data_IF_579074712887
#
_entry.id   IF_579074712887
#
_cell.length_a   1.000
_cell.length_b   1.000
_cell.length_c   1.000
_cell.angle_alpha   90.00
_cell.angle_beta   90.00
_cell.angle_gamma   90.00
#
_symmetry.space_group_name_H-M   'P 1'
#
loop_
_entity.id
_entity.type
_entity.pdbx_description
1 polymer ?
#
# COMPACT_ATOMS: atom_id res chain seq x y z
N UNK A 1 -16.30 -18.54 1.86
CA UNK A 1 -17.41 -17.31 1.32
C UNK A 1 -16.65 -16.36 1.75
N UNK A 2 -16.56 -15.65 2.67
CA UNK A 2 -15.77 -14.27 3.46
C UNK A 2 -14.01 -14.83 2.65
N UNK A 3 -13.70 -15.68 3.17
CA UNK A 3 -12.10 -15.83 2.20
C UNK A 3 -11.92 -15.59 1.05
N UNK A 4 -13.12 -15.93 0.23
CA UNK A 4 -12.78 -14.91 -1.17
C UNK A 4 -13.12 -13.73 -1.68
N UNK A 5 -14.18 -13.23 -0.86
CA UNK A 5 -14.02 -12.22 -1.10
C UNK A 5 -12.96 -11.31 -0.66
N UNK A 6 -12.33 -11.39 0.56
CA UNK A 6 -11.25 -11.37 0.98
C UNK A 6 -10.19 -10.91 -0.21
N UNK A 7 -9.73 -12.07 -0.70
CA UNK A 7 -9.03 -12.24 -1.54
C UNK A 7 -9.33 -11.49 -2.87
N UNK A 8 -10.68 -11.58 -3.27
CA UNK A 8 -10.90 -10.60 -4.35
C UNK A 8 -10.85 -8.85 -4.07
N UNK A 9 -11.38 -8.70 -2.91
CA UNK A 9 -10.65 -6.97 -2.83
C UNK A 9 -9.31 -7.01 -2.19
N UNK A 10 -8.56 -8.00 -1.99
CA UNK A 10 -6.70 -7.68 -2.24
C UNK A 10 -6.73 -7.55 -3.39
N UNK A 11 -6.85 -8.72 -4.65
CA UNK A 11 -6.53 -8.25 -5.93
C UNK A 11 -6.79 -7.35 -6.61
N UNK A 12 -7.96 -6.67 -6.17
CA UNK A 12 -8.50 -4.91 -6.79
C UNK A 12 -7.31 -4.23 -6.23
N UNK A 13 -7.09 -4.46 -4.71
CA UNK A 13 -6.38 -3.23 -4.18
C UNK A 13 -5.15 -2.71 -4.90
N UNK A 14 -4.68 -4.58 -5.10
CA UNK A 14 -3.46 -4.61 -6.12
C UNK A 14 -3.35 -3.77 -7.10
N UNK A 15 -4.50 -4.13 -7.99
CA UNK A 15 -4.21 -3.55 -9.39
C UNK A 15 -4.46 -2.06 -9.31
N UNK A 16 -5.49 -1.61 -8.09
CA UNK A 16 -5.58 0.13 -8.05
C UNK A 16 -3.82 0.46 -7.19
N UNK A 17 -2.85 -0.22 -6.82
CA UNK A 17 -2.46 0.29 -6.22
C UNK A 17 -0.86 -0.11 -7.84
N UNK A 18 -0.84 -0.91 -8.33
CA UNK A 18 -0.43 -0.80 -9.78
C UNK A 18 -0.49 0.46 -10.23
N UNK A 19 -2.00 0.91 -10.68
CA UNK A 19 -1.97 2.03 -11.04
C UNK A 19 -1.55 3.22 -11.02
N UNK A 20 -1.67 3.26 -9.30
CA UNK A 20 -1.07 4.23 -8.84
C UNK A 20 0.61 4.44 -8.97
N UNK A 21 1.29 3.56 -8.74
CA UNK A 21 2.57 3.04 -9.67
C UNK A 21 2.63 3.74 -10.85
N UNK A 22 2.60 3.30 -11.43
CA UNK A 22 1.98 3.53 -13.09
C UNK A 22 2.71 5.31 -13.24
N UNK A 23 1.41 5.66 -12.70
CA UNK A 23 0.95 7.77 -12.57
C UNK A 23 2.03 8.21 -11.86
N UNK A 24 2.62 7.40 -10.84
CA UNK A 24 4.03 7.86 -10.21
C UNK A 24 4.90 7.95 -10.97
N UNK A 25 5.62 6.95 -11.52
CA UNK A 25 6.48 6.99 -12.46
C UNK A 25 6.39 7.59 -13.77
N UNK A 26 5.33 8.07 -14.35
CA UNK A 26 5.20 8.61 -15.30
C UNK A 26 5.23 10.41 -14.67
N UNK A 27 4.91 10.63 -13.29
CA UNK A 27 4.68 12.09 -13.49
C UNK A 27 6.95 11.94 -13.14
N UNK A 28 7.46 11.01 -12.16
CA UNK A 28 8.86 11.30 -11.91
C UNK A 28 9.19 11.69 -13.57
N UNK A 29 8.97 10.80 -14.61
CA UNK A 29 9.45 11.05 -16.16
C UNK A 29 9.52 12.52 -16.17
N UNK A 30 8.30 12.82 -15.94
CA UNK A 30 7.52 14.22 -16.30
C UNK A 30 8.72 15.43 -15.85
N UNK A 31 8.80 15.64 -14.14
CA UNK A 31 9.65 16.19 -13.35
C UNK A 31 11.12 15.89 -14.19
N UNK A 32 11.73 15.18 -14.16
CA UNK A 32 12.56 14.81 -15.11
C UNK A 32 13.15 15.55 -16.13
N UNK A 33 11.98 15.53 -17.05
CA UNK A 33 12.48 15.75 -18.66
C UNK A 33 11.75 17.48 -18.46
N UNK A 34 11.14 18.09 -17.24
CA UNK A 34 11.07 19.84 -17.18
C UNK A 34 12.26 20.40 -16.57
N UNK A 35 12.77 19.56 -15.80
CA UNK A 35 14.07 19.56 -15.28
C UNK A 35 15.71 19.68 -16.16
N UNK A 36 15.54 19.14 -16.99
CA UNK A 36 16.46 18.96 -18.79
C UNK A 36 16.31 20.23 -19.39
N UNK A 37 14.96 20.32 -19.81
CA UNK A 37 14.42 21.28 -20.54
C UNK A 37 14.93 22.98 -19.67
N UNK A 38 14.63 23.06 -18.29
CA UNK A 38 15.12 24.14 -17.56
C UNK A 38 16.54 24.65 -17.72
N UNK A 39 17.50 23.65 -17.69
CA UNK A 39 19.27 23.39 -17.91
C UNK A 39 19.36 24.22 -19.40
N UNK A 40 18.89 23.55 -20.35
CA UNK A 40 18.87 24.00 -21.67
C UNK A 40 18.50 25.35 -22.22
N UNK A 41 17.68 25.70 -21.60
CA UNK A 41 17.47 26.86 -21.62
C UNK A 41 18.48 28.00 -22.04
N UNK A 42 18.46 28.53 -21.10
CA UNK A 42 19.68 29.38 -20.84
C UNK A 42 20.94 29.19 -22.22
N UNK A 43 21.47 28.13 -22.11
CA UNK A 43 22.66 27.68 -23.38
C UNK A 43 21.81 28.10 -24.66
N UNK A 44 20.46 27.57 -24.67
CA UNK A 44 19.89 27.98 -26.03
C UNK A 44 19.91 29.03 -26.54
N UNK A 45 19.38 30.08 -25.12
CA UNK A 45 19.34 31.37 -25.40
C UNK A 45 20.83 31.91 -25.85
N UNK A 46 21.71 31.50 -25.02
CA UNK A 46 23.12 32.21 -25.22
C UNK A 46 23.61 31.95 -26.83
N UNK A 47 23.40 30.57 -27.63
CA UNK A 47 24.00 30.52 -28.69
C UNK A 47 23.14 29.94 -29.58
N UNK A 48 21.01 30.54 -29.40
CA UNK A 48 20.41 30.27 -30.32
C UNK A 48 19.98 32.04 -30.33
N UNK A 49 19.19 31.73 -31.52
CA UNK A 49 18.17 32.79 -31.81
C UNK A 49 17.07 33.56 -31.49
N UNK A 50 16.95 33.06 -30.34
CA UNK A 50 15.72 32.99 -29.27
C UNK A 50 15.89 34.51 -28.56
N UNK A 51 14.74 35.42 -28.90
CA UNK A 51 15.24 36.69 -28.17
C UNK A 51 14.80 35.83 -26.57
N UNK A 52 15.40 37.28 -25.42
CA UNK A 52 15.66 36.64 -24.27
C UNK A 52 14.30 36.99 -23.61
N UNK A 53 13.24 37.68 -24.04
CA UNK A 53 12.01 37.82 -23.18
C UNK A 53 11.40 36.45 -23.57
N UNK A 54 11.30 35.82 -24.95
CA UNK A 54 10.87 34.36 -25.27
C UNK A 54 11.63 33.53 -24.22
N UNK A 55 12.82 33.68 -23.85
CA UNK A 55 13.59 32.81 -23.53
C UNK A 55 12.68 32.74 -21.99
N UNK A 56 12.65 33.78 -21.45
CA UNK A 56 12.17 33.86 -20.07
C UNK A 56 10.80 33.55 -19.63
N UNK A 57 10.04 33.99 -20.79
CA UNK A 57 8.64 32.97 -20.72
C UNK A 57 8.32 31.84 -20.83
N UNK A 58 9.31 31.33 -21.96
CA UNK A 58 9.36 30.06 -21.74
C UNK A 58 10.09 29.30 -20.67
N UNK A 59 10.75 29.51 -19.80
CA UNK A 59 11.19 29.52 -18.63
C UNK A 59 10.23 29.24 -17.56
N UNK A 60 9.43 30.42 -17.58
CA UNK A 60 8.44 30.65 -16.62
C UNK A 60 7.15 29.16 -16.92
N UNK A 61 6.83 29.12 -18.13
CA UNK A 61 5.68 27.90 -18.52
C UNK A 61 6.41 26.72 -18.07
N UNK A 62 7.48 26.83 -18.16
CA UNK A 62 8.33 25.11 -17.72
C UNK A 62 8.39 25.03 -16.30
N UNK A 63 8.76 26.25 -15.49
CA UNK A 63 8.40 26.35 -14.32
C UNK A 63 7.71 26.00 -13.34
N UNK A 64 6.14 26.40 -13.86
CA UNK A 64 4.59 26.50 -13.67
C UNK A 64 4.31 24.71 -13.63
N UNK A 65 4.65 24.20 -15.29
CA UNK A 65 4.42 23.10 -15.22
C UNK A 65 4.84 21.93 -14.66
N UNK A 66 6.46 22.14 -13.96
CA UNK A 66 7.13 21.46 -13.11
C UNK A 66 6.49 21.45 -11.57
N UNK A 67 6.27 22.71 -11.20
CA UNK A 67 5.49 22.87 -9.97
C UNK A 67 4.33 22.41 -9.71
N UNK A 68 3.21 22.01 -10.91
CA UNK A 68 2.05 21.47 -11.50
C UNK A 68 2.16 19.68 -10.90
N UNK A 69 3.28 19.53 -11.54
CA UNK A 69 4.12 18.16 -11.89
C UNK A 69 4.04 17.67 -10.50
N UNK A 70 4.95 18.41 -9.42
CA UNK A 70 5.59 17.77 -8.01
C UNK A 70 4.21 18.36 -7.11
N UNK A 71 3.35 18.74 -7.27
CA UNK A 71 2.03 18.84 -6.54
C UNK A 71 1.07 17.75 -6.42
N UNK A 72 1.52 17.32 -7.99
CA UNK A 72 0.49 16.06 -8.48
C UNK A 72 0.96 14.74 -7.87
N UNK A 73 2.16 14.77 -7.99
CA UNK A 73 2.86 13.81 -7.40
C UNK A 73 3.09 13.38 -6.21
N UNK A 74 2.48 14.29 -5.61
CA UNK A 74 2.81 14.70 -3.68
C UNK A 74 1.06 13.88 -3.82
N UNK A 75 0.41 14.31 -4.19
CA UNK A 75 -1.11 13.63 -4.12
C UNK A 75 -1.35 11.98 -4.49
N UNK A 76 -0.34 11.78 -5.47
CA UNK A 76 -0.34 10.07 -5.56
C UNK A 76 0.33 9.84 -4.73
N UNK A 77 1.44 10.07 -3.96
CA UNK A 77 2.04 9.59 -3.30
C UNK A 77 0.89 9.61 -1.75
N UNK A 78 0.10 10.25 -1.46
CA UNK A 78 -0.96 10.14 -0.35
C UNK A 78 -1.95 9.01 -0.80
N UNK A 79 -2.41 8.86 -2.05
CA UNK A 79 -2.94 7.52 -2.27
C UNK A 79 -2.37 6.34 -2.65
N UNK A 80 -1.02 6.49 -2.65
CA UNK A 80 -0.22 5.07 -2.80
C UNK A 80 -0.19 4.82 -1.11
N UNK A 81 0.37 5.17 -0.07
CA UNK A 81 0.41 5.55 1.34
C UNK A 81 -1.35 4.68 1.76
N UNK A 82 -2.22 5.32 1.73
CA UNK A 82 -3.41 4.79 1.82
C UNK A 82 -3.73 3.67 1.07
N UNK A 83 -3.47 3.37 0.06
CA UNK A 83 -3.46 2.11 -0.79
C UNK A 83 -3.14 1.23 0.09
N UNK A 84 -1.31 0.68 0.33
CA UNK A 84 -0.73 0.41 0.89
C UNK A 84 -0.61 -0.19 2.15
N UNK A 85 -1.35 0.89 3.10
CA UNK A 85 -1.63 1.18 4.60
C UNK A 85 -3.19 -0.33 4.32
N UNK A 86 -4.01 0.47 3.66
CA UNK A 86 -5.15 -0.50 3.47
C UNK A 86 -5.19 -2.12 3.27
N UNK A 87 -4.10 -2.55 2.48
CA UNK A 87 -3.53 -3.67 1.37
C UNK A 87 -2.60 -4.64 2.94
N UNK A 88 -1.91 -3.93 3.65
CA UNK A 88 -1.25 -4.30 4.85
C UNK A 88 -2.11 -4.76 5.90
N UNK A 89 -3.49 -3.95 6.24
CA UNK A 89 -5.27 -4.16 7.17
C UNK A 89 -5.22 -5.56 6.72
N UNK A 90 -5.58 -5.75 5.11
CA UNK A 90 -6.14 -6.55 4.78
C UNK A 90 -5.22 -8.36 4.86
N UNK A 91 -4.08 -7.94 4.83
CA UNK A 91 -3.41 -8.85 4.56
C UNK A 91 -3.03 -9.87 6.17
N UNK A 92 -3.19 -8.72 7.30
CA UNK A 92 -3.11 -8.97 8.04
C UNK A 92 -4.56 -9.32 8.94
N UNK A 93 -5.78 -9.73 8.47
CA UNK A 93 -6.93 -10.25 8.35
C UNK A 93 -6.75 -11.69 7.78
N UNK A 94 -6.15 -11.72 6.75
CA UNK A 94 -5.81 -12.91 6.02
C UNK A 94 -5.10 -13.85 6.80
N UNK A 95 -4.15 -13.25 7.37
CA UNK A 95 -3.05 -14.15 8.39
C UNK A 95 -3.60 -14.62 9.65
N UNK A 96 -4.59 -13.85 9.98
CA UNK A 96 -5.81 -13.88 11.51
C UNK A 96 -6.23 -15.29 11.14
N UNK A 97 -7.20 -15.02 9.74
CA UNK A 97 -8.05 -16.26 9.35
C UNK A 97 -7.37 -17.43 8.92
N UNK A 98 -6.37 -17.40 8.35
CA UNK A 98 -5.59 -18.49 8.54
C UNK A 98 -5.11 -19.33 9.31
N UNK A 99 -4.88 -18.22 10.42
CA UNK A 99 -4.11 -18.76 11.97
C UNK A 99 -5.89 -19.22 12.54
N UNK A 100 -7.02 -19.02 12.21
CA UNK A 100 -7.63 -19.65 13.26
C UNK A 100 -8.18 -20.54 12.39
N UNK A 101 -7.99 -20.96 11.11
CA UNK A 101 -8.07 -22.10 10.52
C UNK A 101 -7.26 -23.19 10.98
N UNK A 102 -6.14 -23.08 10.64
CA UNK A 102 -4.78 -24.18 11.18
C UNK A 102 -5.29 -24.55 12.84
N UNK A 103 -5.73 -23.24 13.63
CA UNK A 103 -6.37 -23.95 14.68
C UNK A 103 -7.39 -24.57 15.34
N UNK A 104 -8.12 -24.71 14.31
CA UNK A 104 -9.53 -25.26 14.30
C UNK A 104 -9.17 -26.79 14.06
N UNK A 105 -8.12 -26.92 12.81
CA UNK A 105 -7.68 -28.10 12.20
C UNK A 105 -6.71 -28.78 13.47
N UNK A 106 -6.01 -28.37 14.08
CA UNK A 106 -5.26 -28.44 15.16
C UNK A 106 -5.75 -29.26 16.35
N UNK A 107 -6.92 -28.38 16.68
CA UNK A 107 -8.05 -28.77 17.77
C UNK A 107 -9.11 -30.56 17.54
N UNK A 108 -8.94 -30.57 16.17
CA UNK A 108 -10.16 -31.45 15.65
C UNK A 108 -8.82 -32.64 15.69
N UNK A 109 -7.13 -32.35 15.00
CA UNK A 109 -6.48 -33.62 15.57
C UNK A 109 -6.24 -34.03 17.29
N UNK A 110 -6.21 -32.64 17.64
CA UNK A 110 -5.83 -33.27 19.07
C UNK A 110 -7.14 -34.04 19.88
N UNK A 111 -8.45 -33.75 19.43
CA UNK A 111 -9.80 -34.40 20.00
C UNK A 111 -9.84 -35.86 19.00
N UNK A 112 -8.85 -36.10 18.05
CA UNK A 112 -8.95 -37.37 17.40
C UNK A 112 -7.66 -38.56 17.83
N UNK A 113 -6.63 -37.62 18.22
CA UNK A 113 -5.81 -38.48 18.49
C UNK A 113 -5.32 -38.57 19.91
N UNK A 114 -6.55 -38.93 20.99
CA UNK A 114 -6.80 -39.38 22.09
C UNK A 114 -5.71 -40.42 22.94
N UNK A 115 -4.65 -41.20 21.83
CA UNK A 115 -3.27 -42.22 22.00
C UNK A 115 -2.02 -41.84 21.61
N UNK A 116 -2.05 -40.54 20.84
CA UNK A 116 -0.86 -40.29 21.13
C UNK A 116 0.04 -39.75 22.16
N UNK A 117 1.44 -40.15 21.55
CA UNK A 117 2.37 -40.10 22.57
C UNK A 117 2.45 -38.53 23.53
N UNK A 118 3.09 -38.50 24.93
CA UNK A 118 2.55 -37.47 25.68
C UNK A 118 3.45 -35.70 24.99
N UNK A 119 5.09 -36.40 24.33
CA UNK A 119 5.87 -35.38 23.02
C UNK A 119 5.25 -35.08 22.17
N UNK A 120 4.16 -35.99 21.40
CA UNK A 120 3.65 -35.16 20.17
C UNK A 120 2.17 -34.24 20.94
N UNK A 121 1.23 -34.44 22.38
CA UNK A 121 0.49 -33.57 22.61
C UNK A 121 0.87 -32.12 23.11
N UNK A 122 2.70 -32.43 23.50
CA UNK A 122 2.84 -31.18 23.97
C UNK A 122 2.74 -30.02 23.40
N UNK A 123 3.83 -31.14 22.03
CA UNK A 123 4.35 -29.73 20.51
C UNK A 123 2.69 -29.21 20.40
N UNK A 124 1.67 -30.02 19.74
CA UNK A 124 0.47 -29.52 19.51
C UNK A 124 -0.25 -28.85 20.91
N UNK A 125 0.01 -28.62 21.93
CA UNK A 125 -0.62 -27.60 22.86
C UNK A 125 0.30 -26.67 22.89
N UNK A 126 1.36 -26.37 22.48
CA UNK A 126 2.33 -25.22 22.38
C UNK A 126 1.68 -24.92 20.79
N UNK A 127 2.13 -25.34 19.92
CA UNK A 127 1.55 -24.80 18.74
C UNK A 127 0.42 -23.86 18.75
N UNK A 128 -1.28 -24.68 19.61
CA UNK A 128 -1.92 -24.29 19.56
C UNK A 128 -2.42 -22.78 20.79
N UNK A 129 -1.15 -22.91 21.63
CA UNK A 129 -1.03 -21.18 22.71
C UNK A 129 -0.35 -20.14 21.62
N UNK A 130 0.48 -20.67 20.44
CA UNK A 130 1.28 -19.54 20.06
C UNK A 130 0.12 -18.89 18.73
N UNK A 131 -0.75 -19.83 18.02
CA UNK A 131 -1.56 -19.32 16.94
C UNK A 131 -2.79 -18.74 17.51
N UNK A 132 -3.32 -19.06 19.27
CA UNK A 132 -3.74 -18.14 19.99
C UNK A 132 -3.99 -16.75 20.94
N UNK A 133 -2.36 -16.95 20.87
CA UNK A 133 -1.49 -15.43 20.69
C UNK A 133 -1.26 -14.52 19.87
N UNK A 134 -1.21 -15.24 18.87
CA UNK A 134 -1.13 -14.38 17.46
C UNK A 134 -2.46 -14.02 17.17
N UNK A 135 -3.48 -14.89 17.71
CA UNK A 135 -4.72 -14.03 17.35
C UNK A 135 -4.84 -13.14 18.21
N UNK A 136 -4.81 -13.55 19.43
CA UNK A 136 -5.41 -12.50 20.16
C UNK A 136 -4.80 -11.07 20.21
N UNK A 137 -3.27 -10.60 19.59
CA UNK A 137 -2.66 -9.77 19.52
C UNK A 137 -2.70 -9.18 18.32
N UNK A 138 -2.54 -9.49 17.25
CA UNK A 138 -3.22 -9.26 15.93
C UNK A 138 -4.63 -8.74 15.47
N UNK A 139 -5.61 -9.51 16.05
CA UNK A 139 -7.21 -9.16 15.69
C UNK A 139 -7.41 -8.63 16.63
N UNK A 140 -6.88 -7.45 17.43
CA UNK A 140 -7.29 -6.24 17.64
C UNK A 140 -6.92 -5.01 16.98
N UNK A 141 -5.61 -4.91 16.35
CA UNK A 141 -4.59 -4.08 15.45
C UNK A 141 -5.57 -4.10 14.05
N UNK A 142 -6.06 -5.35 13.88
CA UNK A 142 -6.44 -5.38 12.61
C UNK A 142 -8.43 -4.36 12.48
N UNK A 143 -8.77 -5.02 13.93
CA UNK A 143 -10.09 -4.09 13.98
C UNK A 143 -10.25 -2.80 13.98
N UNK A 144 -8.73 -2.61 14.88
CA UNK A 144 -8.65 -1.01 15.46
C UNK A 144 -8.25 -0.16 13.75
N UNK A 145 -7.21 -0.85 13.31
CA UNK A 145 -7.16 -0.27 11.71
C UNK A 145 -8.63 0.32 10.70
N UNK A 146 -9.20 -1.06 10.86
CA UNK A 146 -10.30 -0.85 10.22
C UNK A 146 -11.29 -0.04 10.93
N UNK A 147 -12.05 0.10 11.94
CA UNK A 147 -12.27 1.00 12.43
C UNK A 147 -12.54 2.38 12.62
N UNK A 148 -11.23 2.67 12.49
CA UNK A 148 -10.07 3.99 12.09
C UNK A 148 -10.84 4.78 10.91
N UNK A 149 -10.64 3.99 10.00
CA UNK A 149 -10.86 3.75 8.61
C UNK A 149 -12.63 4.67 8.07
N UNK A 150 -13.32 3.58 9.03
CA UNK A 150 -14.67 3.91 8.98
C UNK A 150 -14.99 4.97 9.34
N UNK A 151 -14.64 5.64 10.83
CA UNK A 151 -14.79 6.64 11.79
C UNK A 151 -14.09 8.08 10.72
N UNK A 152 -12.98 7.97 10.00
CA UNK A 152 -12.32 9.14 9.16
C UNK A 152 -13.19 9.56 8.11
N UNK A 153 -13.96 8.46 6.93
CA UNK A 153 -14.73 8.44 5.91
C UNK A 153 -15.66 8.94 6.46
N UNK A 154 -16.54 9.05 7.73
CA UNK A 154 -17.67 9.74 8.25
C UNK A 154 -17.61 11.10 8.22
N UNK A 155 -16.43 11.19 8.66
CA UNK A 155 -15.90 12.95 8.92
C UNK A 155 -15.86 13.42 8.02
N UNK A 156 -15.59 13.06 6.63
CA UNK A 156 -15.78 13.98 5.28
C UNK A 156 -16.79 13.96 4.69
N UNK A 157 -17.96 13.15 5.32
CA UNK A 157 -19.12 13.20 4.21
C UNK A 157 -20.10 14.38 4.99
#
# INVERSE_FOLDING_TARGET
>A
MASSQLQTTMAELRLILAGIQNKERQLDAMIAQFRTQLRRLPRQFLYGSTSLDASVSAMGEIEERLDDAIAMRRRVLEFKRAALEDLQALELIKQVEEARQSLKVIRQRAGLSGQGGRAEGAEILAEIRRLESFIADYSKQAEQSITSRYEERRQQE
#
